data_IF_794814002435
#
_entry.id   IF_794814002435
#
_cell.length_a   1.000
_cell.length_b   1.000
_cell.length_c   1.000
_cell.angle_alpha   90.00
_cell.angle_beta   90.00
_cell.angle_gamma   90.00
#
_symmetry.space_group_name_H-M   'P 1'
#
loop_
_entity.id
_entity.type
_entity.pdbx_description
1 polymer ?
#
# COMPACT_ATOMS: atom_id res chain seq x y z
N UNK A 1 3.57 -15.96 -3.44
CA UNK A 1 3.22 -16.76 -2.16
C UNK A 1 1.71 -15.88 -1.40
N UNK A 2 0.87 -16.45 -1.34
CA UNK A 2 -0.74 -16.25 -0.86
C UNK A 2 -0.87 -16.58 0.37
N UNK A 3 -1.40 -15.84 1.48
CA UNK A 3 -2.06 -16.07 2.59
C UNK A 3 -3.61 -15.63 2.55
N UNK A 4 -4.11 -16.29 3.10
CA UNK A 4 -5.49 -16.46 3.13
C UNK A 4 -5.87 -16.13 4.54
N UNK A 5 -6.80 -14.66 4.76
CA UNK A 5 -7.12 -14.17 5.96
C UNK A 5 -8.87 -14.75 6.10
N UNK A 6 -9.18 -14.92 6.82
CA UNK A 6 -11.03 -15.18 7.05
C UNK A 6 -11.47 -14.30 8.21
N UNK A 7 -12.80 -13.94 7.79
CA UNK A 7 -13.36 -13.07 8.66
C UNK A 7 -14.33 -14.19 9.37
N UNK A 8 -14.39 -14.19 10.94
CA UNK A 8 -15.02 -14.71 11.40
C UNK A 8 -16.45 -15.19 11.39
N UNK A 9 -17.16 -13.63 11.52
CA UNK A 9 -18.70 -13.23 11.40
C UNK A 9 -19.02 -13.47 10.05
N UNK A 10 -18.18 -13.32 8.73
CA UNK A 10 -18.68 -13.12 7.60
C UNK A 10 -18.43 -14.50 6.55
N UNK A 11 -17.46 -15.12 6.83
CA UNK A 11 -16.84 -16.21 6.13
C UNK A 11 -16.34 -15.64 4.63
N UNK A 12 -15.85 -14.53 4.65
CA UNK A 12 -15.08 -14.06 3.76
C UNK A 12 -14.09 -14.53 3.71
N UNK A 13 -13.20 -14.54 2.78
CA UNK A 13 -11.46 -14.93 2.68
C UNK A 13 -10.98 -13.56 1.74
N UNK A 14 -9.84 -13.05 2.32
CA UNK A 14 -8.63 -12.14 1.42
C UNK A 14 -7.72 -12.74 1.34
N UNK A 15 -7.22 -12.83 0.51
CA UNK A 15 -5.82 -13.57 -0.22
C UNK A 15 -4.95 -12.39 -0.22
N UNK A 16 -3.51 -12.27 0.48
CA UNK A 16 -2.79 -11.16 0.43
C UNK A 16 -1.16 -12.16 -0.12
N UNK A 17 -0.93 -11.22 -1.20
CA UNK A 17 0.47 -11.69 -1.38
C UNK A 17 1.14 -11.12 -0.10
N UNK A 18 2.19 -12.38 0.07
CA UNK A 18 3.47 -11.97 1.04
C UNK A 18 4.78 -10.93 0.57
N UNK A 19 4.93 -10.81 -0.82
CA UNK A 19 6.12 -10.01 -1.30
C UNK A 19 5.71 -8.83 -2.19
N UNK A 20 6.44 -8.52 -2.92
CA UNK A 20 6.15 -6.97 -3.97
C UNK A 20 5.09 -6.92 -4.68
N UNK A 21 4.06 -5.98 -4.20
CA UNK A 21 2.66 -5.91 -4.71
C UNK A 21 2.69 -4.98 -6.30
N UNK A 22 3.01 -5.13 -7.00
CA UNK A 22 3.02 -4.94 -8.66
C UNK A 22 2.02 -3.98 -8.83
N UNK A 23 0.19 -4.26 -8.41
CA UNK A 23 -0.76 -3.48 -8.37
C UNK A 23 -0.55 -1.99 -7.40
N UNK A 24 0.25 -2.46 -6.16
CA UNK A 24 0.14 -1.20 -5.71
C UNK A 24 1.54 -0.24 -6.38
N UNK A 25 2.74 -1.07 -6.50
CA UNK A 25 3.75 -0.16 -7.47
C UNK A 25 2.86 0.87 -8.36
N UNK A 26 2.22 0.14 -9.15
CA UNK A 26 1.56 0.45 -10.47
C UNK A 26 0.44 1.31 -10.01
N UNK A 27 -0.13 1.13 -9.53
CA UNK A 27 -1.50 1.59 -9.27
C UNK A 27 -1.26 3.11 -8.19
N UNK A 28 -0.51 3.05 -7.01
CA UNK A 28 -0.34 3.96 -6.08
C UNK A 28 -0.30 5.17 -7.32
N UNK A 29 0.82 5.21 -8.21
CA UNK A 29 0.95 6.23 -9.04
C UNK A 29 -0.26 6.74 -9.30
N UNK A 30 -1.28 6.57 -9.61
CA UNK A 30 -2.42 6.82 -10.47
C UNK A 30 -3.64 7.89 -9.22
N UNK A 31 -3.08 8.73 -8.37
CA UNK A 31 -3.90 9.18 -7.29
C UNK A 31 -3.94 8.98 -6.02
N UNK A 32 -3.22 7.46 -5.64
CA UNK A 32 -3.40 6.73 -4.89
C UNK A 32 -4.29 6.15 -4.48
N UNK A 33 -5.48 5.76 -5.59
CA UNK A 33 -6.66 5.47 -5.40
C UNK A 33 -7.07 3.67 -5.18
N UNK A 34 -5.90 2.99 -5.82
CA UNK A 34 -5.79 1.56 -4.79
C UNK A 34 -5.53 1.15 -3.70
N UNK A 35 -5.17 2.38 -3.27
CA UNK A 35 -4.82 2.17 -1.26
C UNK A 35 -5.78 2.55 -0.31
N UNK A 36 -6.47 3.44 -1.01
CA UNK A 36 -7.84 3.28 -0.26
C UNK A 36 -8.61 1.80 -0.27
N UNK A 37 -9.27 1.23 -0.98
CA UNK A 37 -9.91 0.16 -1.43
C UNK A 37 -8.98 -0.88 -0.19
N UNK A 38 -7.99 -0.80 -0.49
CA UNK A 38 -6.83 -1.46 0.51
C UNK A 38 -7.05 -1.31 1.87
N UNK A 39 -7.88 0.00 1.92
CA UNK A 39 -8.06 0.61 3.80
C UNK A 39 -6.77 1.29 3.93
N UNK A 40 -5.57 1.75 3.00
CA UNK A 40 -4.35 2.49 3.91
C UNK A 40 -5.01 3.80 3.30
N UNK A 41 -5.77 4.20 3.50
CA UNK A 41 -6.49 5.58 3.46
C UNK A 41 -4.97 6.88 3.94
N UNK A 42 -4.28 6.61 4.40
CA UNK A 42 -3.15 7.47 5.13
C UNK A 42 -2.33 7.66 3.58
N UNK A 43 -1.79 6.77 3.25
CA UNK A 43 -1.24 6.63 2.11
C UNK A 43 -1.61 6.68 0.94
N UNK A 44 -2.60 6.95 0.26
CA UNK A 44 -3.67 7.27 -0.46
C UNK A 44 -3.92 8.76 -0.24
N UNK A 45 -3.87 9.45 0.56
CA UNK A 45 -4.17 10.81 0.91
C UNK A 45 -2.61 11.61 0.91
N UNK A 46 -1.75 10.78 1.09
CA UNK A 46 -0.29 11.20 1.27
C UNK A 46 -0.41 11.40 -0.34
N UNK A 47 -0.54 9.89 -1.34
CA UNK A 47 -0.26 10.54 -2.54
C UNK A 47 -1.25 11.27 -3.21
N UNK A 48 -2.65 11.49 -2.89
CA UNK A 48 -3.21 12.22 -3.44
C UNK A 48 -2.26 13.85 -3.35
N UNK A 49 -2.05 14.15 -2.09
CA UNK A 49 -1.47 15.14 -1.84
C UNK A 49 0.05 15.77 -2.76
N UNK A 50 0.43 14.51 -3.08
CA UNK A 50 1.97 14.43 -4.08
C UNK A 50 1.29 14.94 -5.30
N UNK A 51 0.23 14.34 -5.86
CA UNK A 51 0.03 14.69 -6.96
C UNK A 51 -0.76 16.15 -7.17
N UNK A 52 -1.73 16.63 -6.03
CA UNK A 52 -2.05 18.18 -6.29
C UNK A 52 -0.92 18.72 -6.31
N UNK A 53 0.33 18.55 -5.94
CA UNK A 53 1.60 18.92 -5.83
C UNK A 53 2.41 19.62 -6.90
N UNK A 54 2.01 18.04 -7.93
CA UNK A 54 3.00 17.96 -8.88
C UNK A 54 2.10 18.92 -10.18
N UNK A 55 0.47 19.32 -10.04
CA UNK A 55 -0.23 19.84 -10.29
C UNK A 55 0.01 21.66 -10.36
N UNK A 56 -0.38 22.00 -8.49
CA UNK A 56 -0.23 23.06 -8.36
C UNK A 56 1.50 23.97 -8.72
N UNK A 57 2.72 22.80 -8.70
CA UNK A 57 3.59 23.66 -8.31
C UNK A 57 3.91 24.49 -9.98
N UNK A 58 3.94 24.21 -11.12
CA UNK A 58 3.92 24.47 -12.37
C UNK A 58 3.37 25.43 -12.57
N UNK A 59 2.04 25.47 -11.96
CA UNK A 59 1.09 26.59 -12.25
C UNK A 59 0.77 27.75 -11.56
N UNK A 60 2.03 27.71 -10.84
CA UNK A 60 2.14 28.95 -9.18
C UNK A 60 3.55 29.81 -10.11
N UNK A 61 4.28 28.79 -10.73
CA UNK A 61 5.81 29.12 -10.93
C UNK A 61 5.95 29.69 -12.20
N UNK A 62 4.63 29.92 -12.96
CA UNK A 62 4.55 30.03 -14.46
C UNK A 62 5.29 29.27 -15.12
N UNK A 63 5.62 27.95 -15.25
CA UNK A 63 6.29 26.94 -16.30
C UNK A 63 7.88 26.58 -15.48
N UNK A 64 8.10 27.40 -14.82
CA UNK A 64 9.77 27.28 -14.94
C UNK A 64 10.29 26.57 -13.52
N UNK A 65 9.16 25.71 -12.76
CA UNK A 65 9.67 24.62 -11.15
C UNK A 65 10.16 23.67 -11.71
N UNK A 66 11.73 23.18 -12.67
CA UNK A 66 11.92 22.09 -12.95
C UNK A 66 12.15 21.35 -12.45
N UNK A 67 13.71 22.27 -11.15
CA UNK A 67 13.88 21.50 -9.79
C UNK A 67 12.90 20.81 -9.01
N UNK A 68 12.03 21.25 -8.47
CA UNK A 68 11.01 21.27 -7.86
C UNK A 68 10.06 20.11 -8.13
N UNK A 69 9.69 20.43 -9.76
CA UNK A 69 8.84 18.71 -10.30
C UNK A 69 9.32 18.19 -10.41
N UNK A 70 10.98 17.74 -10.75
CA UNK A 70 11.76 16.57 -10.45
C UNK A 70 11.76 16.17 -8.85
N UNK A 71 12.07 17.07 -7.99
CA UNK A 71 11.83 16.30 -6.77
C UNK A 71 10.63 15.84 -6.53
N UNK A 72 9.34 16.11 -6.62
CA UNK A 72 8.37 15.57 -6.38
C UNK A 72 8.44 14.39 -7.64
N UNK A 73 8.98 14.48 -8.27
CA UNK A 73 8.28 12.89 -9.25
C UNK A 73 9.70 11.61 -8.58
N UNK A 74 10.41 12.40 -8.03
CA UNK A 74 11.60 11.52 -7.47
C UNK A 74 10.59 11.08 -6.15
N UNK A 75 9.96 11.65 -5.07
CA UNK A 75 9.40 11.19 -4.00
C UNK A 75 8.13 10.52 -4.33
N UNK A 76 7.54 10.53 -5.43
CA UNK A 76 6.41 9.59 -5.70
C UNK A 76 7.08 8.51 -6.62
N UNK A 77 7.65 8.49 -6.81
CA UNK A 77 8.52 7.10 -7.48
C UNK A 77 9.20 6.51 -6.37
N UNK A 78 9.61 6.86 -5.14
CA UNK A 78 10.16 6.57 -4.10
C UNK A 78 8.82 6.39 -3.11
N UNK A 79 8.27 6.77 -2.88
CA UNK A 79 6.66 6.32 -1.95
C UNK A 79 6.47 5.00 -3.08
N UNK A 80 6.12 5.38 -4.37
CA UNK A 80 5.86 3.91 -4.85
C UNK A 80 6.27 2.74 -4.85
N UNK A 81 7.99 2.36 -5.27
CA UNK A 81 8.72 2.13 -4.91
C UNK A 81 8.62 1.36 -3.20
N UNK A 82 8.46 1.94 -2.11
CA UNK A 82 7.97 1.64 -0.66
C UNK A 82 6.76 1.16 -0.63
N UNK A 83 5.37 1.59 -1.16
CA UNK A 83 4.47 0.86 -1.26
C UNK A 83 4.12 -0.49 -1.42
N UNK A 84 4.88 -0.37 -2.77
CA UNK A 84 5.23 -1.79 -3.44
C UNK A 84 5.63 -2.89 -2.64
N UNK A 85 7.03 -2.28 -1.95
CA UNK A 85 7.42 -3.25 -1.47
C UNK A 85 6.60 -3.74 0.39
N UNK A 86 6.02 -2.81 0.77
CA UNK A 86 5.68 -2.84 2.03
C UNK A 86 3.92 -2.80 2.10
N UNK A 87 3.14 -2.44 0.98
CA UNK A 87 2.02 -2.25 0.84
C UNK A 87 0.95 -3.58 1.12
N UNK A 88 1.51 -4.49 0.98
CA UNK A 88 1.14 -6.12 0.95
C UNK A 88 0.76 -6.04 2.54
N UNK A 89 2.18 -6.15 3.19
CA UNK A 89 2.06 -6.18 4.91
C UNK A 89 1.35 -5.06 5.62
N UNK A 90 1.26 -4.01 4.82
CA UNK A 90 0.39 -2.68 5.53
C UNK A 90 -1.23 -3.14 5.50
N UNK A 91 -1.40 -3.53 4.16
CA UNK A 91 -2.91 -4.39 4.24
C UNK A 91 -3.35 -5.33 4.88
N UNK A 92 -2.85 -6.20 5.33
CA UNK A 92 -2.35 -7.29 6.05
C UNK A 92 -2.70 -6.93 7.59
N UNK A 93 -1.82 -6.06 8.49
CA UNK A 93 -2.18 -5.69 9.30
C UNK A 93 -3.05 -4.68 9.52
N UNK A 94 -4.12 -3.49 8.72
CA UNK A 94 -5.07 -3.25 8.44
C UNK A 94 -6.56 -4.27 8.75
N UNK A 95 -6.78 -5.33 7.41
CA UNK A 95 -7.41 -6.60 7.88
C UNK A 95 -7.26 -7.17 8.76
N UNK A 96 -6.42 -7.70 9.58
CA UNK A 96 -6.52 -8.20 11.05
C UNK A 96 -6.70 -7.17 12.26
N UNK A 97 -6.43 -6.09 12.24
CA UNK A 97 -7.28 -4.75 13.10
C UNK A 97 -8.16 -4.81 12.38
N UNK A 98 -8.99 -5.01 11.83
CA UNK A 98 -10.51 -4.94 11.63
C UNK A 98 -11.17 -6.45 11.63
N UNK A 99 -10.48 -7.34 12.23
CA UNK A 99 -11.03 -9.14 12.87
C UNK A 99 -10.45 -9.64 12.23
N UNK A 100 -10.23 -9.60 10.63
CA UNK A 100 -9.49 -10.65 10.45
C UNK A 100 -9.02 -11.67 11.07
N UNK A 101 -8.78 -13.08 11.23
CA UNK A 101 -7.75 -13.75 11.02
C UNK A 101 -6.94 -14.61 10.02
N UNK A 102 -5.73 -15.45 10.69
CA UNK A 102 -5.30 -16.69 9.53
C UNK A 102 -6.10 -17.62 8.92
N UNK A 103 -6.63 -17.51 8.17
CA UNK A 103 -7.31 -18.83 7.71
C UNK A 103 -6.76 -19.97 8.64
N UNK A 104 -5.58 -20.42 8.27
CA UNK A 104 -4.76 -21.42 8.35
C UNK A 104 -3.44 -21.18 9.34
N UNK A 105 -3.47 -20.67 10.47
CA UNK A 105 -2.34 -20.17 11.61
C UNK A 105 -1.22 -21.12 11.85
N UNK A 106 -1.71 -22.42 11.66
CA UNK A 106 -0.09 -23.43 12.05
C UNK A 106 0.38 -23.97 10.66
N UNK A 107 0.48 -23.31 9.41
CA UNK A 107 0.52 -23.12 7.90
C UNK A 107 2.36 -22.78 8.34
N UNK A 108 2.71 -23.37 7.40
CA UNK A 108 4.25 -22.65 7.53
C UNK A 108 3.92 -21.18 6.48
N UNK A 109 3.59 -21.04 5.53
CA UNK A 109 2.74 -19.89 4.89
C UNK A 109 2.31 -18.74 5.80
N UNK A 110 1.05 -18.69 6.89
CA UNK A 110 1.23 -18.08 8.02
C UNK A 110 2.40 -17.85 8.82
N UNK A 111 3.37 -18.63 9.16
CA UNK A 111 4.85 -18.20 9.79
C UNK A 111 5.07 -17.49 9.17
N UNK A 112 5.93 -17.49 7.55
CA UNK A 112 6.26 -17.13 7.01
C UNK A 112 5.98 -15.35 6.65
N UNK A 113 4.74 -15.46 6.62
CA UNK A 113 4.23 -14.04 6.18
C UNK A 113 4.08 -12.95 7.41
N UNK A 114 3.74 -13.52 8.85
CA UNK A 114 3.85 -12.84 10.19
C UNK A 114 5.26 -12.52 10.58
N UNK A 115 6.17 -13.43 10.02
CA UNK A 115 7.66 -12.64 10.35
C UNK A 115 7.95 -11.65 8.91
N UNK A 116 7.53 -12.05 7.99
CA UNK A 116 7.74 -10.89 6.94
C UNK A 116 7.12 -9.38 6.96
N UNK A 117 5.97 -9.82 8.08
CA UNK A 117 4.90 -8.46 8.29
C UNK A 117 5.68 -7.75 9.56
N UNK A 118 6.60 -8.79 10.02
CA UNK A 118 6.78 -8.26 11.55
C UNK A 118 5.58 -8.40 12.54
N UNK A 119 4.62 -9.10 12.46
CA UNK A 119 3.53 -9.70 13.12
C UNK A 119 3.90 -10.40 14.63
N UNK A 120 3.89 -10.25 15.59
CA UNK A 120 3.99 -11.06 16.72
C UNK A 120 2.09 -11.78 16.48
N UNK A 121 2.33 -13.03 15.98
CA UNK A 121 1.37 -13.87 16.11
C UNK A 121 1.28 -14.79 16.93
#
# INVERSE_FOLDING_TARGET
MQVALRHPNSGSFKFIDTGWSWPIFLGAGFFGLPLFFRGMAFWGTAMLILWFLQLAVPLAAGGDADTLGWTLSFAVLGLCVFLGARGNALSARHFLACGYEFAYPDSQEARLASESWGLEI
#
